data_IF_616703663502
#
_entry.id   IF_616703663502
#
_cell.length_a   1.000
_cell.length_b   1.000
_cell.length_c   1.000
_cell.angle_alpha   90.00
_cell.angle_beta   90.00
_cell.angle_gamma   90.00
#
_symmetry.space_group_name_H-M   'P 1'
#
loop_
_entity.id
_entity.type
_entity.pdbx_description
1 polymer ?
#
# COMPACT_ATOMS: atom_id res chain seq x y z
N UNK A 1 17.02 -8.33 6.24
CA UNK A 1 15.82 -8.26 4.72
C UNK A 1 14.66 -8.18 5.39
N UNK A 2 14.15 -9.21 6.33
CA UNK A 2 12.81 -8.97 7.06
C UNK A 2 12.90 -7.68 7.91
N UNK A 3 13.50 -7.27 8.57
CA UNK A 3 13.68 -6.14 9.26
C UNK A 3 13.32 -4.82 8.23
N UNK A 4 13.72 -4.90 7.53
CA UNK A 4 14.25 -3.98 6.68
C UNK A 4 12.56 -3.85 5.69
N UNK A 5 11.96 -5.27 5.35
CA UNK A 5 10.93 -5.09 4.84
C UNK A 5 9.55 -4.70 5.93
N UNK A 6 10.12 -4.79 6.97
CA UNK A 6 8.91 -4.57 8.25
C UNK A 6 8.96 -2.75 8.15
N UNK A 7 10.15 -2.37 8.25
CA UNK A 7 10.03 -1.00 8.81
C UNK A 7 9.91 -0.24 7.30
N UNK A 8 9.87 -0.92 5.84
CA UNK A 8 9.46 -0.53 4.45
C UNK A 8 7.92 -0.62 4.58
N UNK A 9 7.68 -1.33 4.94
CA UNK A 9 5.85 -1.49 5.23
C UNK A 9 5.47 -0.72 5.89
N UNK A 10 5.85 -0.33 7.45
CA UNK A 10 5.64 0.49 8.27
C UNK A 10 5.44 1.85 7.68
N UNK A 11 6.69 2.19 7.17
CA UNK A 11 6.74 3.68 6.59
C UNK A 11 6.10 3.86 5.58
N UNK A 12 5.74 2.77 4.30
CA UNK A 12 4.49 2.53 3.42
C UNK A 12 3.11 3.06 3.39
N UNK A 13 2.90 2.24 5.11
CA UNK A 13 1.86 2.06 5.01
C UNK A 13 1.22 3.97 5.71
N UNK A 14 2.39 4.02 6.52
CA UNK A 14 2.08 5.62 6.89
C UNK A 14 1.91 6.75 5.73
N UNK A 15 2.55 6.56 5.07
CA UNK A 15 3.15 7.63 3.58
C UNK A 15 1.61 7.28 3.03
N UNK A 16 0.79 5.81 2.85
CA UNK A 16 -0.45 5.95 1.89
C UNK A 16 -1.54 5.40 2.99
N UNK A 17 -1.76 6.16 3.85
CA UNK A 17 -2.59 5.94 4.87
C UNK A 17 -3.61 5.00 5.41
N UNK A 18 -2.65 4.37 5.51
CA UNK A 18 -2.97 2.74 6.29
C UNK A 18 -2.54 2.88 7.35
N UNK A 19 -1.80 3.72 8.20
CA UNK A 19 -0.94 3.82 9.28
C UNK A 19 -1.85 4.07 10.61
N UNK A 20 -1.87 2.70 11.20
CA UNK A 20 -2.56 2.36 12.52
C UNK A 20 -1.61 3.24 13.19
N UNK A 21 -0.97 4.28 13.31
CA UNK A 21 -0.36 5.02 14.27
C UNK A 21 -1.38 6.38 14.72
N UNK A 22 -2.23 6.06 15.38
CA UNK A 22 -3.76 6.43 16.21
C UNK A 22 -4.74 6.78 15.19
N UNK A 23 -5.83 6.24 14.86
CA UNK A 23 -6.86 6.69 15.07
C UNK A 23 -7.22 7.91 16.22
N UNK A 24 -6.44 8.12 17.37
CA UNK A 24 -6.33 9.18 17.92
C UNK A 24 -6.00 10.56 18.00
N UNK A 25 -5.05 10.32 16.63
CA UNK A 25 -4.62 12.13 16.29
C UNK A 25 -5.54 12.54 14.69
N UNK A 26 -6.33 11.30 14.38
CA UNK A 26 -7.55 11.82 13.58
C UNK A 26 -8.25 12.96 14.46
N UNK A 27 -8.09 14.39 13.92
CA UNK A 27 -9.23 15.33 14.47
C UNK A 27 -10.54 14.96 14.04
N UNK A 28 -11.25 14.85 15.53
CA UNK A 28 -12.19 14.38 15.18
C UNK A 28 -13.14 15.16 13.94
N UNK A 29 -13.58 13.88 13.50
CA UNK A 29 -14.86 14.53 12.14
C UNK A 29 -13.89 15.14 10.66
N UNK A 30 -12.82 14.71 10.70
CA UNK A 30 -12.16 15.15 9.21
C UNK A 30 -12.33 16.47 9.10
N UNK A 31 -12.24 17.66 10.33
CA UNK A 31 -12.10 18.58 10.46
C UNK A 31 -10.85 19.38 10.86
N UNK A 32 -9.53 19.49 9.76
CA UNK A 32 -8.51 19.98 10.21
C UNK A 32 -8.76 21.46 10.24
N UNK A 33 -8.83 21.69 11.49
CA UNK A 33 -8.88 23.62 11.95
C UNK A 33 -8.13 24.65 10.01
N UNK A 34 -9.60 24.77 9.44
CA UNK A 34 -9.15 25.55 8.34
C UNK A 34 -8.11 26.32 8.09
N UNK A 35 -7.31 27.17 9.42
CA UNK A 35 -5.68 27.68 9.19
C UNK A 35 -5.13 27.09 9.33
N UNK A 36 -5.16 25.98 9.12
CA UNK A 36 -3.79 24.99 8.81
C UNK A 36 -3.43 24.33 7.74
N UNK A 37 -4.69 24.17 6.54
CA UNK A 37 -4.40 23.99 5.03
C UNK A 37 -3.88 24.73 4.60
N UNK A 38 -3.03 24.28 3.99
CA UNK A 38 -2.63 25.89 2.81
C UNK A 38 -2.79 24.72 1.32
N UNK A 39 -3.08 26.00 0.80
CA UNK A 39 -3.58 25.88 -0.88
C UNK A 39 -2.06 26.00 -1.79
N UNK A 40 -1.85 25.28 -2.21
CA UNK A 40 -0.68 25.26 -3.13
C UNK A 40 -0.77 25.06 -4.94
N UNK A 41 -1.19 26.45 -5.39
CA UNK A 41 -1.53 25.56 -7.12
C UNK A 41 -2.59 24.51 -6.91
N UNK A 42 -3.95 25.34 -6.53
CA UNK A 42 -5.04 25.03 -6.60
C UNK A 42 -5.37 23.27 -5.58
N UNK A 43 -4.01 22.82 -5.00
CA UNK A 43 -4.33 21.65 -3.96
C UNK A 43 -4.11 22.05 -2.41
N UNK A 44 -4.61 21.64 -1.98
CA UNK A 44 -4.74 21.73 -0.63
C UNK A 44 -3.91 20.57 0.30
N UNK A 45 -3.01 21.34 1.14
CA UNK A 45 -1.94 20.46 2.08
C UNK A 45 -2.49 20.58 3.50
N UNK A 46 -2.51 19.45 3.90
CA UNK A 46 -2.55 19.47 5.67
C UNK A 46 -1.25 18.93 6.02
N UNK A 47 -1.30 20.20 7.47
CA UNK A 47 0.25 19.63 8.09
C UNK A 47 -0.19 18.55 8.52
N UNK A 48 1.06 17.75 8.65
CA UNK A 48 1.12 16.30 9.81
C UNK A 48 1.39 16.90 11.10
N UNK A 49 0.83 16.65 12.15
CA UNK A 49 0.65 16.49 13.51
C UNK A 49 1.32 15.00 13.90
N UNK A 50 1.93 14.42 13.53
CA UNK A 50 2.25 12.82 14.04
C UNK A 50 4.04 12.81 14.16
N UNK A 51 4.28 11.87 14.31
CA UNK A 51 5.88 11.76 14.54
C UNK A 51 6.51 12.21 13.48
N UNK A 52 6.59 12.39 12.29
CA UNK A 52 7.18 13.19 11.49
C UNK A 52 6.52 14.31 11.14
N UNK A 53 6.39 15.43 11.70
CA UNK A 53 5.57 16.79 11.69
C UNK A 53 6.60 17.54 11.15
N UNK A 54 7.88 17.44 10.83
CA UNK A 54 9.18 17.95 10.43
C UNK A 54 9.34 17.39 9.05
N UNK A 55 9.80 17.74 7.98
CA UNK A 55 9.96 17.39 6.72
C UNK A 55 11.22 16.61 6.78
N UNK A 56 12.62 17.65 7.71
CA UNK A 56 14.01 16.62 7.39
C UNK A 56 13.45 15.31 8.09
N UNK A 57 12.93 15.04 9.50
CA UNK A 57 12.77 13.72 10.14
C UNK A 57 11.88 12.70 9.18
N UNK A 58 10.92 13.30 8.75
CA UNK A 58 10.38 12.63 7.34
C UNK A 58 11.07 11.72 5.93
N UNK A 59 11.54 12.88 5.40
CA UNK A 59 12.40 12.56 4.66
C UNK A 59 13.84 11.30 4.71
N UNK A 60 14.27 11.83 5.72
CA UNK A 60 15.55 11.02 6.25
C UNK A 60 14.78 9.25 6.36
N UNK A 61 13.53 9.55 7.20
CA UNK A 61 13.25 8.17 7.79
C UNK A 61 12.64 7.51 5.98
N UNK A 62 12.26 7.92 5.51
CA UNK A 62 11.59 7.95 4.01
C UNK A 62 12.99 7.28 2.93
N UNK A 63 13.77 8.02 3.29
CA UNK A 63 15.26 7.28 2.32
C UNK A 63 15.89 6.50 3.09
N UNK A 64 16.37 6.05 4.06
CA UNK A 64 16.71 5.10 5.28
C UNK A 64 16.00 3.69 4.98
N UNK A 65 15.30 3.72 3.97
CA UNK A 65 14.14 2.29 3.42
C UNK A 65 13.70 2.47 2.05
N UNK A 66 14.01 3.46 1.25
CA UNK A 66 13.79 3.64 0.06
C UNK A 66 14.38 4.20 -0.69
N UNK A 67 14.79 3.92 -2.03
CA UNK A 67 15.77 5.13 -2.69
C UNK A 67 14.87 6.01 -3.22
N UNK A 68 15.82 7.37 -3.45
CA UNK A 68 15.49 8.27 -3.66
C UNK A 68 14.59 8.29 -5.09
N UNK A 69 14.68 7.12 -5.85
CA UNK A 69 14.63 7.08 -7.11
C UNK A 69 12.91 6.49 -6.98
N UNK A 70 12.77 5.43 -6.38
CA UNK A 70 11.85 5.20 -6.10
C UNK A 70 10.04 6.18 -5.37
N UNK A 71 11.39 6.82 -4.29
CA UNK A 71 10.83 7.77 -3.17
C UNK A 71 9.68 8.71 -4.20
N UNK A 72 10.38 9.67 -5.26
CA UNK A 72 10.30 10.42 -6.00
C UNK A 72 9.03 10.01 -6.86
N UNK A 73 8.83 8.87 -7.44
CA UNK A 73 7.77 8.07 -8.34
C UNK A 73 6.84 8.06 -7.32
N UNK A 74 6.42 7.67 -6.43
CA UNK A 74 5.85 7.58 -5.27
C UNK A 74 5.23 8.86 -4.62
N UNK A 75 5.87 9.38 -4.43
CA UNK A 75 5.32 10.98 -4.13
C UNK A 75 5.04 12.07 -4.95
N UNK A 76 4.08 11.25 -6.03
CA UNK A 76 3.62 11.72 -7.33
C UNK A 76 1.95 11.89 -7.25
N UNK A 77 1.39 12.49 -7.49
CA UNK A 77 -0.43 12.25 -7.91
C UNK A 77 -0.52 13.52 -8.78
N UNK A 78 -0.36 12.23 -9.93
CA UNK A 78 -0.79 12.91 -11.17
C UNK A 78 -0.02 14.17 -11.62
N UNK A 79 0.62 14.44 -13.10
CA UNK A 79 1.02 15.66 -13.22
C UNK A 79 2.13 16.19 -12.26
N UNK A 80 3.03 15.41 -11.59
CA UNK A 80 4.29 15.64 -10.77
C UNK A 80 3.54 16.60 -9.83
N UNK A 81 2.10 16.12 -8.95
CA UNK A 81 1.92 16.99 -7.96
C UNK A 81 2.28 16.31 -7.07
N UNK A 82 3.02 16.78 -5.77
CA UNK A 82 3.96 16.31 -5.03
C UNK A 82 2.69 15.53 -3.96
N UNK A 83 2.84 14.08 -3.13
CA UNK A 83 1.14 14.04 -2.66
C UNK A 83 2.19 14.84 -0.81
N UNK A 84 3.31 14.22 -0.37
CA UNK A 84 4.16 15.18 0.62
C UNK A 84 4.80 16.42 0.26
N UNK A 85 5.12 17.48 1.10
CA UNK A 85 5.44 18.73 0.45
C UNK A 85 6.38 19.41 1.89
N UNK A 86 7.76 19.81 1.64
CA UNK A 86 8.13 21.23 2.54
C UNK A 86 7.22 22.36 2.43
N UNK A 87 6.44 22.66 3.53
CA UNK A 87 5.89 23.74 3.65
C UNK A 87 7.08 24.60 5.15
N UNK A 88 7.92 25.40 5.05
CA UNK A 88 9.03 26.13 6.10
C UNK A 88 9.50 25.30 6.81
N UNK A 89 9.37 23.59 6.15
CA UNK A 89 10.51 22.85 7.08
C UNK A 89 9.40 21.80 7.89
N UNK A 90 8.11 22.05 7.57
CA UNK A 90 6.95 21.34 8.21
C UNK A 90 6.73 20.18 7.18
N UNK A 91 6.30 18.80 7.34
CA UNK A 91 5.42 18.11 6.73
C UNK A 91 4.29 18.73 6.18
N UNK A 92 4.21 18.67 4.86
CA UNK A 92 2.55 18.55 4.53
C UNK A 92 1.82 17.47 3.76
N UNK A 93 0.51 17.38 4.01
CA UNK A 93 0.46 15.88 3.10
C UNK A 93 -1.21 16.64 2.25
N UNK A 94 -1.07 15.55 1.12
CA UNK A 94 -2.38 15.83 0.09
C UNK A 94 -3.10 14.85 1.34
N UNK A 95 -4.24 14.65 2.14
CA UNK A 95 -5.36 13.91 2.51
C UNK A 95 -6.35 13.66 1.60
N UNK A 96 -5.83 12.20 1.54
CA UNK A 96 -6.93 10.93 0.36
C UNK A 96 -7.20 9.67 1.47
N UNK A 97 -8.20 9.41 1.59
CA UNK A 97 -8.80 8.59 2.01
C UNK A 97 -8.79 7.40 0.95
N UNK A 98 -7.94 6.28 1.17
CA UNK A 98 -7.79 4.99 0.43
C UNK A 98 -8.42 3.94 1.03
N UNK A 99 -9.08 3.29 0.80
CA UNK A 99 -10.14 1.66 1.04
C UNK A 99 -9.01 0.34 0.17
N UNK A 100 -9.23 -0.39 1.49
CA UNK A 100 -8.98 -1.73 1.10
C UNK A 100 -9.43 -1.95 0.09
N UNK A 101 -9.02 -2.86 -0.71
CA UNK A 101 -9.27 -3.48 -2.09
C UNK A 101 -9.18 -4.80 -2.03
N UNK A 102 -9.66 -5.25 -1.07
CA UNK A 102 -10.05 -6.90 -0.98
C UNK A 102 -8.60 -7.59 -0.48
N UNK A 103 -7.77 -7.25 -0.14
CA UNK A 103 -6.49 -7.91 0.44
C UNK A 103 -7.45 -8.40 1.72
N UNK A 104 -7.19 -10.15 1.77
CA UNK A 104 -7.69 -11.31 2.98
C UNK A 104 -6.37 -11.15 3.76
N UNK A 105 -6.02 -10.48 4.73
CA UNK A 105 -5.36 -10.86 5.81
C UNK A 105 -5.11 -11.90 6.91
N UNK A 106 -6.47 -12.88 6.78
CA UNK A 106 -6.29 -14.13 7.11
C UNK A 106 -5.15 -15.09 6.64
N UNK A 107 -4.69 -14.50 5.31
CA UNK A 107 -3.55 -15.35 4.40
C UNK A 107 -2.37 -14.28 4.03
N UNK A 108 -1.43 -14.21 5.07
CA UNK A 108 -0.25 -13.65 4.99
C UNK A 108 0.39 -13.85 4.18
N UNK A 109 0.95 -12.45 3.59
CA UNK A 109 1.94 -12.30 2.25
C UNK A 109 3.38 -13.54 2.15
N UNK A 110 3.12 -14.03 1.02
CA UNK A 110 4.60 -14.79 0.76
C UNK A 110 5.79 -14.72 0.29
N UNK A 111 6.80 -14.66 0.15
CA UNK A 111 7.92 -14.33 -0.46
C UNK A 111 8.93 -15.38 -1.43
N UNK A 112 8.94 -15.04 -2.30
CA UNK A 112 9.84 -15.78 -3.26
C UNK A 112 11.29 -15.20 -3.46
N UNK A 113 12.40 -15.50 -3.38
CA UNK A 113 13.50 -15.34 -3.97
C UNK A 113 13.88 -15.92 -5.21
N UNK A 114 13.87 -14.31 -5.99
CA UNK A 114 14.03 -14.52 -7.77
C UNK A 114 15.44 -14.28 -8.13
N UNK A 115 15.64 -13.64 -7.34
CA UNK A 115 17.53 -13.14 -7.89
C UNK A 115 18.45 -12.96 -6.64
N UNK A 116 19.57 -12.86 -6.25
CA UNK A 116 20.31 -12.50 -5.26
C UNK A 116 22.15 -12.41 -6.36
N UNK A 117 22.28 -11.10 -6.34
CA UNK A 117 23.77 -10.68 -6.78
C UNK A 117 24.44 -9.78 -5.31
N UNK A 118 25.52 -9.43 -5.54
CA UNK A 118 26.02 -8.60 -4.40
C UNK A 118 25.58 -6.82 -4.12
N UNK A 119 25.01 -6.53 -5.41
CA UNK A 119 24.25 -5.91 -4.90
C UNK A 119 22.75 -5.24 -5.60
N UNK A 120 22.80 -6.26 -5.74
CA UNK A 120 20.83 -6.28 -5.69
C UNK A 120 20.41 -7.93 -4.97
N UNK A 121 18.85 -7.43 -4.92
CA UNK A 121 17.97 -8.89 -4.18
C UNK A 121 16.74 -8.79 -5.18
N UNK A 122 16.33 -9.56 -5.76
CA UNK A 122 14.81 -9.23 -6.55
C UNK A 122 13.87 -10.79 -5.70
N UNK A 123 12.97 -10.34 -4.99
CA UNK A 123 12.16 -11.45 -5.03
C UNK A 123 10.90 -10.93 -5.37
N UNK A 124 9.90 -12.00 -4.79
CA UNK A 124 8.34 -11.69 -5.69
C UNK A 124 7.54 -11.81 -4.31
N UNK A 125 6.74 -11.05 -3.56
CA UNK A 125 5.72 -10.67 -2.35
C UNK A 125 4.73 -11.60 -3.60
N UNK A 126 3.71 -12.18 -3.10
CA UNK A 126 2.18 -13.03 -3.15
C UNK A 126 1.56 -12.06 -1.76
N UNK A 127 0.17 -11.37 -3.07
CA UNK A 127 -0.64 -11.31 -1.72
C UNK A 127 -1.98 -11.97 -1.86
N UNK A 128 -2.96 -12.32 -1.05
CA UNK A 128 -4.06 -12.88 -1.16
C UNK A 128 -5.22 -12.38 -1.37
N UNK A 129 -6.50 -12.49 -2.08
CA UNK A 129 -7.57 -11.39 -1.97
C UNK A 129 -8.64 -11.93 -2.26
N UNK A 130 -9.77 -11.66 -1.42
CA UNK A 130 -11.19 -12.18 -1.59
C UNK A 130 -12.03 -11.18 -1.91
N UNK A 131 -13.68 -10.99 -2.10
CA UNK A 131 -14.36 -9.90 -2.32
C UNK A 131 -14.60 -9.62 -1.10
N UNK A 132 -14.53 -8.20 -0.30
CA UNK A 132 -14.48 -8.32 0.93
C UNK A 132 -15.86 -7.81 1.68
N UNK A 133 -16.93 -7.81 0.82
CA UNK A 133 -18.28 -7.47 1.21
C UNK A 133 -19.48 -9.00 1.31
N UNK A 134 -20.36 -8.87 2.05
CA UNK A 134 -20.72 -9.80 1.81
C UNK A 134 -22.13 -9.91 0.38
N UNK A 135 -22.42 -11.57 -0.05
CA UNK A 135 -22.84 -11.57 -1.47
C UNK A 135 -23.64 -11.83 -0.95
N UNK A 136 -24.94 -11.79 -2.44
CA UNK A 136 -26.04 -12.18 -1.29
C UNK A 136 -26.78 -13.01 -0.57
N UNK A 137 -27.39 -12.58 0.06
CA UNK A 137 -28.30 -13.53 1.06
C UNK A 137 -27.16 -13.69 2.04
N UNK A 138 -25.58 -13.61 2.07
CA UNK A 138 -25.05 -13.99 2.88
C UNK A 138 -24.81 -13.48 4.45
N UNK A 139 -24.62 -13.69 5.13
CA UNK A 139 -24.73 -13.11 6.65
C UNK A 139 -22.97 -12.77 6.94
N UNK A 140 -23.03 -11.81 7.71
CA UNK A 140 -21.90 -11.16 8.27
C UNK A 140 -21.03 -12.67 8.77
N UNK A 141 -21.56 -13.29 9.78
CA UNK A 141 -20.88 -14.79 9.88
C UNK A 141 -20.63 -15.50 8.82
N UNK A 142 -21.08 -15.61 8.00
CA UNK A 142 -20.62 -16.26 7.07
C UNK A 142 -19.68 -16.14 5.54
N UNK A 143 -19.85 -14.58 6.07
CA UNK A 143 -18.45 -14.02 5.20
C UNK A 143 -17.45 -14.29 5.87
N UNK A 144 -17.69 -14.19 6.99
CA UNK A 144 -16.04 -14.07 7.96
C UNK A 144 -15.84 -15.30 7.81
N UNK A 145 -16.40 -16.39 8.17
CA UNK A 145 -16.16 -17.95 7.47
C UNK A 145 -15.77 -17.97 5.93
N UNK A 146 -16.30 -17.42 5.57
CA UNK A 146 -15.83 -17.88 3.95
C UNK A 146 -14.53 -16.84 3.46
N UNK A 147 -14.20 -15.91 4.11
CA UNK A 147 -12.84 -15.19 4.05
C UNK A 147 -11.55 -15.87 4.91
N UNK A 148 -11.96 -16.67 6.27
CA UNK A 148 -11.37 -17.37 6.71
C UNK A 148 -10.59 -18.23 5.97
N UNK A 149 -11.53 -19.24 5.34
CA UNK A 149 -11.42 -20.54 4.77
C UNK A 149 -10.49 -19.90 3.71
N UNK A 150 -10.68 -19.48 2.63
CA UNK A 150 -10.11 -19.54 1.28
C UNK A 150 -9.68 -17.98 1.11
N UNK A 151 -8.96 -18.15 0.14
CA UNK A 151 -8.74 -16.75 -1.33
C UNK A 151 -9.43 -16.88 -2.32
N UNK A 152 -9.65 -15.61 -3.01
CA UNK A 152 -10.37 -15.85 -4.45
C UNK A 152 -9.19 -16.03 -5.39
N UNK A 153 -8.33 -14.86 -5.19
CA UNK A 153 -7.32 -14.77 -6.55
C UNK A 153 -6.00 -14.50 -5.49
N UNK A 154 -4.52 -14.48 -6.10
CA UNK A 154 -3.70 -13.86 -5.79
C UNK A 154 -2.81 -13.07 -6.74
N UNK A 155 -2.16 -12.04 -6.59
CA UNK A 155 -1.16 -10.93 -7.16
C UNK A 155 0.62 -11.22 -6.72
N UNK A 156 1.06 -11.59 -7.76
CA UNK A 156 2.33 -11.10 -7.63
C UNK A 156 3.09 -9.99 -7.54
N UNK A 157 3.51 -9.38 -6.70
CA UNK A 157 4.38 -8.05 -7.01
C UNK A 157 6.08 -8.48 -6.68
N UNK A 158 6.86 -7.90 -7.84
CA UNK A 158 7.85 -7.55 -8.02
C UNK A 158 8.35 -7.06 -7.12
N UNK A 159 9.80 -7.12 -6.22
CA UNK A 159 10.21 -6.21 -4.83
C UNK A 159 11.81 -6.26 -5.27
N UNK A 160 12.09 -5.52 -4.80
CA UNK A 160 13.58 -5.38 -5.66
C UNK A 160 14.56 -3.94 -4.45
N UNK A 161 15.25 -4.66 -3.95
CA UNK A 161 16.27 -3.85 -3.25
C UNK A 161 17.55 -3.97 -3.73
N UNK A 162 18.44 -2.87 -3.96
CA UNK A 162 19.43 -2.35 -4.06
C UNK A 162 20.60 -1.78 -2.79
N UNK A 163 21.94 -2.20 -3.17
CA UNK A 163 22.79 -1.69 -2.15
C UNK A 163 22.84 -0.41 -2.71
N UNK A 164 23.18 0.50 -1.37
CA UNK A 164 23.69 2.04 -1.64
C UNK A 164 24.75 1.45 -0.62
N UNK A 165 25.77 2.88 -0.73
CA UNK A 165 26.62 3.44 0.45
C UNK A 165 25.84 3.74 1.70
N UNK A 166 24.42 3.95 1.90
CA UNK A 166 24.30 4.07 3.12
C UNK A 166 23.19 2.36 3.78
N UNK A 167 23.91 1.30 2.80
CA UNK A 167 23.34 0.11 3.30
C UNK A 167 22.18 -0.62 2.33
N UNK A 168 21.44 -1.01 2.41
CA UNK A 168 20.22 -1.91 1.59
C UNK A 168 19.00 -0.82 1.31
N UNK A 169 18.57 -0.48 0.43
CA UNK A 169 16.99 0.30 0.13
C UNK A 169 16.28 -0.12 -1.33
N UNK A 170 15.08 -0.29 -0.74
CA UNK A 170 13.89 -0.90 -1.84
C UNK A 170 13.98 0.41 -3.01
N UNK A 171 13.90 -0.42 -4.07
CA UNK A 171 14.06 0.47 -5.05
C UNK A 171 12.89 -0.15 -5.99
N UNK A 172 12.34 -0.62 -5.93
CA UNK A 172 10.65 -1.20 -5.83
C UNK A 172 9.94 -2.18 -5.18
N UNK A 173 9.47 -1.16 -4.57
CA UNK A 173 8.22 -1.71 -3.58
C UNK A 173 6.63 -1.95 -3.62
N UNK A 174 5.74 -2.74 -3.72
CA UNK A 174 4.37 -2.84 -3.08
C UNK A 174 3.95 -2.93 -2.10
N UNK A 175 2.45 -2.38 -1.65
CA UNK A 175 2.42 -2.95 -1.05
C UNK A 175 1.09 -3.99 -1.13
N UNK A 176 0.64 -5.13 -0.46
CA UNK A 176 -0.61 -5.83 -1.00
C UNK A 176 -1.49 -5.14 -0.51
N UNK A 177 -1.64 -4.48 0.48
CA UNK A 177 -3.22 -3.87 1.14
C UNK A 177 -3.10 -2.44 -0.07
N UNK A 178 -2.38 -2.56 -0.30
CA UNK A 178 -2.95 -0.86 -1.72
C UNK A 178 -3.03 -0.67 -2.78
N UNK A 179 -1.62 -1.53 -3.22
CA UNK A 179 -1.52 -1.43 -4.61
C UNK A 179 -1.46 -2.14 -5.71
N UNK A 180 -2.50 -2.92 -5.18
CA UNK A 180 -3.17 -3.95 -6.25
C UNK A 180 -3.94 -3.41 -7.43
N UNK A 181 -4.32 -2.17 -7.29
CA UNK A 181 -5.07 -1.21 -8.60
C UNK A 181 -4.50 -0.07 -8.82
N UNK A 182 -3.39 -0.07 -8.51
CA UNK A 182 -3.03 1.23 -8.82
C UNK A 182 -1.73 1.07 -10.12
N UNK A 183 -1.69 1.95 -10.91
CA UNK A 183 -1.04 1.53 -12.12
C UNK A 183 0.27 2.50 -11.91
N UNK A 184 2.17 1.68 -11.63
CA UNK A 184 1.93 1.14 -12.98
C UNK A 184 1.86 -0.43 -12.97
N UNK A 185 0.91 -0.73 -11.76
CA UNK A 185 1.24 -1.82 -11.21
C UNK A 185 0.03 -2.47 -12.00
N UNK A 186 0.56 -3.76 -12.96
CA UNK A 186 -0.36 -4.57 -14.04
C UNK A 186 0.36 -6.15 -13.45
N UNK A 187 -0.28 -6.38 -11.96
CA UNK A 187 0.02 -7.53 -11.73
C UNK A 187 -1.47 -8.44 -12.22
N UNK A 188 -0.72 -9.65 -12.62
CA UNK A 188 -1.51 -10.77 -13.36
C UNK A 188 -2.50 -11.38 -11.88
N UNK A 189 -3.42 -11.10 -12.13
CA UNK A 189 -4.46 -12.04 -11.05
C UNK A 189 -4.31 -13.30 -11.27
N UNK A 190 -4.14 -14.14 -10.74
CA UNK A 190 -4.22 -15.66 -10.55
C UNK A 190 -5.08 -16.68 -9.42
N UNK A 191 -6.14 -16.29 -10.09
CA UNK A 191 -7.85 -17.09 -9.89
C UNK A 191 -6.89 -18.68 -8.77
N UNK A 192 -7.70 -18.82 -7.41
CA UNK A 192 -7.06 -19.69 -6.82
C UNK A 192 -8.23 -20.47 -7.87
N UNK A 193 -7.40 -22.07 -8.24
CA UNK A 193 -8.33 -23.50 -8.13
C UNK A 193 -9.17 -24.06 -7.68
N UNK A 194 -9.00 -23.86 -6.00
CA UNK A 194 -9.95 -24.24 -5.15
C UNK A 194 -10.75 -23.54 -4.94
N UNK A 195 -11.43 -22.21 -5.26
CA UNK A 195 -12.28 -21.98 -5.48
C UNK A 195 -13.21 -21.28 -6.89
N UNK A 196 -12.22 -21.45 -7.56
CA UNK A 196 -12.76 -21.22 -9.01
C UNK A 196 -13.90 -22.35 -9.43
N UNK A 197 -15.43 -22.18 -9.35
CA UNK A 197 -16.16 -22.70 -9.55
C UNK A 197 -16.41 -23.09 -11.09
N UNK A 198 -16.83 -23.97 -12.07
CA UNK A 198 -16.27 -24.69 -13.30
C UNK A 198 -17.49 -23.68 -13.89
N UNK A 199 -17.58 -22.77 -14.49
CA UNK A 199 -18.19 -21.88 -15.27
C UNK A 199 -18.79 -23.06 -15.37
N UNK A 200 -20.75 -22.17 -15.19
CA UNK A 200 -21.52 -23.29 -15.46
C UNK A 200 -21.87 -23.07 -16.90
N UNK A 201 -22.33 -24.71 -17.36
CA UNK A 201 -22.20 -24.69 -18.91
C UNK A 201 -23.85 -24.27 -19.04
N UNK A 202 -23.83 -23.13 -19.87
CA UNK A 202 -25.49 -22.23 -20.01
C UNK A 202 -26.25 -23.66 -20.56
N UNK A 203 -27.77 -24.10 -20.09
CA UNK A 203 -28.20 -24.90 -20.72
C UNK A 203 -28.39 -24.41 -21.91
N UNK A 204 -28.43 -25.32 -22.79
CA UNK A 204 -28.56 -25.31 -24.21
C UNK A 204 -30.27 -25.40 -24.06
N UNK A 205 -31.09 -24.53 -24.06
CA UNK A 205 -32.39 -24.50 -24.56
C UNK A 205 -32.33 -25.06 -26.08
N UNK A 206 -32.75 -26.14 -26.53
CA UNK A 206 -33.15 -26.64 -27.74
C UNK A 206 -34.49 -26.28 -28.10
#
# INVERSE_FOLDING_TARGET
QQQLYRQAFAMYSHIFGASTESVDEWPAAYGFPPEKVVERNGVQYTPSTGRYGRWENFEEAVLSVFTPRLWAQRNSWGEGVPVYTDIDGRLYYIAAARGSYGYNDNFPVTFELARRTEDEIVFVMTGYYSEPYPREGESGEERDARLAADYEYSIDFPMRMVKTENGWRFDEFYCAYTDYAVPPFSGRKVPNMHTAQPAGEEPHNG
#
